data_IF_608266508342
#
_entry.id   IF_608266508342
#
_cell.length_a   1.000
_cell.length_b   1.000
_cell.length_c   1.000
_cell.angle_alpha   90.00
_cell.angle_beta   90.00
_cell.angle_gamma   90.00
#
_symmetry.space_group_name_H-M   'P 1'
#
loop_
_entity.id
_entity.type
_entity.pdbx_description
1 polymer ?
#
# COMPACT_ATOMS: atom_id res chain seq x y z
N UNK A 1 -18.90 21.73 4.88
CA UNK A 1 -19.02 20.21 5.61
C UNK A 1 -20.27 19.41 5.13
N UNK A 2 -21.07 19.73 4.86
CA UNK A 2 -22.32 18.76 4.21
C UNK A 2 -21.88 18.21 3.09
N UNK A 3 -21.45 18.65 2.06
CA UNK A 3 -21.16 18.34 1.27
C UNK A 3 -20.40 17.00 0.98
N UNK A 4 -18.92 17.45 2.33
CA UNK A 4 -17.85 16.31 2.63
C UNK A 4 -18.66 14.81 2.91
N UNK A 5 -20.12 14.99 3.91
CA UNK A 5 -20.53 14.34 4.68
C UNK A 5 -21.21 13.30 3.26
N UNK A 6 -22.27 13.70 2.63
CA UNK A 6 -22.77 13.50 1.48
C UNK A 6 -21.79 12.38 0.29
N UNK A 7 -20.78 13.60 0.51
CA UNK A 7 -19.91 12.71 -0.78
C UNK A 7 -19.59 11.37 -0.05
N UNK A 8 -18.80 11.59 1.12
CA UNK A 8 -18.58 10.17 1.97
C UNK A 8 -19.20 9.22 1.97
N UNK A 9 -20.70 9.44 2.68
CA UNK A 9 -21.69 8.71 2.18
C UNK A 9 -21.95 8.09 0.78
N UNK A 10 -21.91 8.57 -0.48
CA UNK A 10 -21.98 8.33 -1.77
C UNK A 10 -21.03 7.28 -2.41
N UNK A 11 -19.98 7.50 -1.38
CA UNK A 11 -19.23 6.59 -2.52
C UNK A 11 -18.84 5.47 -1.31
N UNK A 12 -19.05 5.71 -0.19
CA UNK A 12 -19.54 4.08 0.83
C UNK A 12 -20.96 3.30 0.52
N UNK A 13 -21.89 4.10 -0.04
CA UNK A 13 -23.21 3.35 -0.88
C UNK A 13 -23.03 2.81 -2.03
N UNK A 14 -21.98 3.10 -2.87
CA UNK A 14 -21.85 2.89 -4.15
C UNK A 14 -20.15 1.56 -4.00
N UNK A 15 -19.32 1.78 -3.19
CA UNK A 15 -18.77 0.63 -2.77
C UNK A 15 -19.17 -0.57 -2.15
N UNK A 16 -20.29 -0.53 -1.57
CA UNK A 16 -20.50 -1.18 -0.47
C UNK A 16 -22.23 -1.86 -1.55
N UNK A 17 -22.54 -1.12 -2.69
CA UNK A 17 -24.03 -1.68 -3.13
C UNK A 17 -25.57 -2.23 -1.99
N UNK A 18 -24.56 -0.56 -1.20
CA UNK A 18 -26.32 -0.70 -0.40
C UNK A 18 -27.42 -0.24 -0.90
N UNK A 19 -28.27 -0.76 -0.54
CA UNK A 19 -29.69 -0.52 -0.73
C UNK A 19 -30.53 0.37 0.42
N UNK A 20 -31.49 0.93 -0.14
CA UNK A 20 -32.49 1.51 0.97
C UNK A 20 -32.50 1.15 2.03
N UNK A 21 -33.72 0.22 1.83
CA UNK A 21 -33.57 -0.63 3.00
C UNK A 21 -32.62 -1.19 4.01
N UNK A 22 -31.43 -1.82 3.47
CA UNK A 22 -29.95 -1.34 4.35
C UNK A 22 -29.82 0.06 4.90
N UNK A 23 -29.92 1.33 4.79
CA UNK A 23 -29.71 2.34 5.21
C UNK A 23 -30.38 2.31 6.02
N UNK A 24 -32.14 2.11 5.93
CA UNK A 24 -33.00 2.33 6.98
C UNK A 24 -33.15 1.46 7.69
N UNK A 25 -32.66 0.48 7.65
CA UNK A 25 -32.45 -0.71 9.12
C UNK A 25 -30.85 -0.20 9.76
N UNK A 26 -29.86 0.22 8.90
CA UNK A 26 -28.54 1.14 9.88
C UNK A 26 -29.22 2.43 10.58
N UNK A 27 -30.14 2.82 10.17
CA UNK A 27 -30.65 4.38 10.71
C UNK A 27 -31.50 4.30 11.67
N UNK A 28 -32.05 2.80 11.69
CA UNK A 28 -32.54 2.57 13.31
C UNK A 28 -31.77 2.30 14.61
N UNK A 29 -30.38 1.94 14.57
CA UNK A 29 -29.37 1.76 15.64
C UNK A 29 -28.72 3.28 15.84
N UNK A 30 -29.23 4.52 15.48
CA UNK A 30 -28.50 5.57 15.60
C UNK A 30 -29.57 6.05 16.74
N UNK A 31 -29.13 6.88 17.44
CA UNK A 31 -29.98 8.16 18.62
C UNK A 31 -31.10 8.44 18.21
N UNK A 32 -31.08 9.52 16.90
CA UNK A 32 -32.17 10.19 16.66
C UNK A 32 -32.71 9.61 15.37
N UNK A 33 -33.56 8.62 15.43
CA UNK A 33 -33.68 7.62 14.18
C UNK A 33 -34.53 8.25 13.42
N UNK A 34 -35.23 9.36 13.44
CA UNK A 34 -36.21 9.78 13.10
C UNK A 34 -35.35 10.44 11.56
N UNK A 35 -34.48 11.85 12.69
CA UNK A 35 -33.31 12.18 11.12
C UNK A 35 -32.48 11.25 10.31
N UNK A 36 -32.00 9.90 11.08
CA UNK A 36 -31.14 9.29 10.15
C UNK A 36 -31.66 8.78 8.95
N UNK A 37 -33.06 8.69 9.08
CA UNK A 37 -34.03 7.59 8.24
C UNK A 37 -34.20 8.49 7.22
N UNK A 38 -34.49 9.86 7.51
CA UNK A 38 -34.80 11.23 6.53
C UNK A 38 -34.06 11.64 5.78
N UNK A 39 -32.28 11.33 6.63
CA UNK A 39 -30.73 11.73 6.07
C UNK A 39 -30.53 10.38 4.95
N UNK A 40 -31.05 9.22 5.20
CA UNK A 40 -30.45 8.16 4.22
C UNK A 40 -31.34 8.42 3.44
N UNK A 41 -32.58 8.34 3.13
CA UNK A 41 -33.91 8.81 1.39
C UNK A 41 -33.33 10.01 1.34
N UNK A 42 -32.25 11.04 2.07
CA UNK A 42 -31.76 12.43 0.77
C UNK A 42 -30.88 11.86 0.19
N UNK A 43 -29.86 11.34 0.70
CA UNK A 43 -28.65 10.63 0.52
C UNK A 43 -29.15 9.44 -0.58
N UNK A 44 -29.51 8.46 -0.36
CA UNK A 44 -30.45 7.85 -1.29
C UNK A 44 -30.60 8.36 -2.76
N UNK A 45 -31.73 9.56 -2.65
CA UNK A 45 -32.06 10.49 -3.52
C UNK A 45 -30.73 10.75 -4.60
N UNK A 46 -30.04 11.21 -4.11
CA UNK A 46 -29.01 11.54 -4.30
C UNK A 46 -27.76 11.13 -5.08
N UNK A 47 -27.71 9.90 -4.65
CA UNK A 47 -26.94 8.36 -5.29
C UNK A 47 -27.99 8.33 -6.16
N UNK A 48 -28.73 7.64 -6.40
CA UNK A 48 -29.50 7.85 -7.46
C UNK A 48 -29.50 8.59 -8.66
N UNK A 49 -29.54 9.27 -8.39
CA UNK A 49 -28.99 10.71 -8.91
C UNK A 49 -28.21 11.10 -9.99
N UNK A 50 -26.91 11.12 -9.13
CA UNK A 50 -25.26 10.85 -9.19
C UNK A 50 -25.07 9.16 -10.34
N UNK A 51 -26.07 8.15 -9.96
CA UNK A 51 -25.21 7.14 -11.35
C UNK A 51 -26.12 6.79 -12.02
N UNK A 52 -27.25 7.43 -12.00
CA UNK A 52 -27.53 8.22 -13.58
C UNK A 52 -27.31 8.84 -14.26
N UNK A 53 -26.70 10.10 -13.56
CA UNK A 53 -25.63 10.81 -14.56
C UNK A 53 -24.29 9.93 -14.87
N UNK A 54 -24.11 9.26 -14.51
CA UNK A 54 -22.68 8.12 -14.87
C UNK A 54 -23.47 7.35 -15.75
N UNK A 55 -24.24 6.94 -15.73
CA UNK A 55 -24.91 5.97 -16.63
C UNK A 55 -24.85 6.53 -18.08
N UNK A 56 -25.89 7.76 -17.94
CA UNK A 56 -25.87 8.53 -19.48
C UNK A 56 -24.65 9.04 -19.58
N UNK A 57 -24.03 9.30 -19.07
CA UNK A 57 -22.05 9.79 -19.36
C UNK A 57 -21.78 8.48 -20.09
N UNK A 58 -22.21 7.20 -20.06
CA UNK A 58 -21.23 6.16 -20.28
C UNK A 58 -19.86 6.25 -19.38
N UNK A 59 -19.55 6.76 -17.69
CA UNK A 59 -19.05 7.13 -16.69
C UNK A 59 -18.63 5.75 -15.88
N UNK A 60 -17.81 5.39 -15.37
CA UNK A 60 -17.56 4.93 -13.89
C UNK A 60 -17.14 5.58 -13.16
N UNK A 61 -17.28 5.51 -11.89
CA UNK A 61 -16.21 5.99 -10.58
C UNK A 61 -15.69 5.16 -10.16
N UNK A 62 -14.39 5.59 -9.38
CA UNK A 62 -13.20 4.45 -8.36
C UNK A 62 -13.74 3.94 -7.90
N UNK A 63 -15.29 4.59 -7.00
CA UNK A 63 -15.63 4.10 -6.00
C UNK A 63 -16.68 2.84 -6.07
N UNK A 64 -17.10 2.54 -7.23
CA UNK A 64 -17.74 1.72 -7.67
C UNK A 64 -17.14 0.43 -8.15
N UNK A 65 -15.97 0.93 -9.48
CA UNK A 65 -15.13 0.02 -10.18
C UNK A 65 -15.25 -1.35 -9.89
N UNK A 66 -14.65 -1.42 -8.85
CA UNK A 66 -14.18 -2.87 -8.30
C UNK A 66 -15.64 -3.73 -7.70
N UNK A 67 -16.01 -3.18 -7.36
CA UNK A 67 -17.78 -3.68 -6.74
C UNK A 67 -18.40 -4.24 -8.36
N UNK A 68 -18.31 -3.21 -9.31
CA UNK A 68 -19.51 -3.49 -10.72
C UNK A 68 -18.60 -4.35 -11.35
N UNK A 69 -17.16 -4.82 -11.21
CA UNK A 69 -16.52 -5.72 -12.03
C UNK A 69 -16.54 -6.85 -11.23
N UNK A 70 -16.75 -7.34 -9.92
CA UNK A 70 -17.56 -8.52 -9.04
C UNK A 70 -18.96 -8.88 -9.75
N UNK A 71 -19.55 -7.80 -9.83
CA UNK A 71 -21.09 -8.06 -10.39
C UNK A 71 -20.72 -8.57 -11.49
N UNK A 72 -20.25 -8.23 -12.44
CA UNK A 72 -20.51 -8.68 -13.77
C UNK A 72 -19.36 -9.71 -14.32
N UNK A 73 -18.50 -10.06 -13.29
CA UNK A 73 -17.75 -11.94 -13.37
C UNK A 73 -18.91 -12.56 -12.95
N UNK A 74 -19.70 -12.08 -11.49
CA UNK A 74 -20.67 -13.73 -10.98
C UNK A 74 -21.57 -13.03 -12.02
N UNK A 75 -22.17 -12.68 -12.41
CA UNK A 75 -23.51 -12.37 -13.16
C UNK A 75 -22.94 -13.33 -14.72
N UNK A 76 -21.60 -13.27 -15.13
CA UNK A 76 -21.56 -14.06 -15.98
C UNK A 76 -21.15 -13.23 -17.15
N UNK A 77 -22.01 -11.81 -17.23
CA UNK A 77 -22.04 -11.29 -18.35
C UNK A 77 -20.40 -10.46 -18.49
N UNK A 78 -19.14 -11.04 -17.82
CA UNK A 78 -17.87 -10.87 -18.35
C UNK A 78 -17.51 -12.32 -18.04
N UNK A 79 -17.01 -12.39 -18.78
CA UNK A 79 -16.19 -14.03 -18.99
C UNK A 79 -14.58 -14.10 -18.94
N UNK A 80 -13.85 -14.39 -18.28
CA UNK A 80 -12.37 -13.93 -18.06
C UNK A 80 -12.07 -15.54 -19.15
N UNK A 81 -10.82 -14.64 -19.58
CA UNK A 81 -10.63 -16.05 -20.64
C UNK A 81 -9.25 -16.48 -19.84
N UNK A 82 -8.78 -16.16 -18.54
CA UNK A 82 -7.29 -15.94 -18.19
C UNK A 82 -8.05 -17.42 -16.69
N UNK A 83 -6.75 -18.42 -17.14
CA UNK A 83 -7.01 -19.53 -16.24
C UNK A 83 -6.07 -19.69 -14.91
N UNK A 84 -5.13 -18.38 -15.09
CA UNK A 84 -4.00 -17.94 -13.91
C UNK A 84 -3.94 -16.79 -13.70
N UNK A 85 -4.34 -16.66 -12.28
CA UNK A 85 -4.27 -15.19 -11.58
C UNK A 85 -3.16 -14.52 -10.93
N UNK A 86 -2.28 -13.98 -11.54
CA UNK A 86 -1.36 -13.29 -10.75
C UNK A 86 -1.42 -12.32 -9.94
N UNK A 87 -0.73 -11.84 -8.67
CA UNK A 87 -1.22 -10.65 -8.16
C UNK A 87 0.14 -10.72 -7.53
N UNK A 88 0.78 -8.99 -7.64
CA UNK A 88 1.58 -8.85 -7.01
C UNK A 88 1.60 -7.39 -5.82
N UNK A 89 2.13 -6.91 -4.84
CA UNK A 89 1.67 -6.54 -3.68
C UNK A 89 0.52 -7.00 -2.73
N UNK A 90 0.33 -8.09 -2.46
CA UNK A 90 -0.82 -8.85 -2.22
C UNK A 90 -1.26 -8.42 -0.59
N UNK A 91 0.09 -7.90 0.06
CA UNK A 91 -0.44 -7.76 1.44
C UNK A 91 -1.02 -6.17 1.29
N UNK A 92 -1.01 -5.63 0.39
CA UNK A 92 -2.11 -3.78 0.28
C UNK A 92 -3.34 -4.53 -0.14
N UNK A 93 -3.97 -5.48 -0.10
CA UNK A 93 -5.39 -6.15 -1.14
C UNK A 93 -6.44 -5.20 -0.09
N UNK A 94 -7.03 -5.36 -0.75
CA UNK A 94 -8.86 -4.66 0.08
C UNK A 94 -9.42 -5.93 -0.40
N UNK A 95 -10.79 -5.94 0.62
CA UNK A 95 -11.65 -6.88 0.26
C UNK A 95 -12.67 -6.81 -0.72
N UNK A 96 -12.20 -6.05 -1.18
CA UNK A 96 -13.22 -5.66 -2.75
C UNK A 96 -12.81 -6.57 -3.40
N UNK A 97 -11.13 -6.06 -3.72
CA UNK A 97 -10.26 -6.70 -4.35
C UNK A 97 -10.02 -8.21 -4.87
N UNK A 98 -9.70 -8.06 -3.16
CA UNK A 98 -9.81 -9.85 -2.92
C UNK A 98 -11.44 -10.62 -3.56
N UNK A 99 -12.71 -9.99 -2.99
CA UNK A 99 -13.88 -10.30 -3.61
C UNK A 99 -13.73 -10.52 -5.39
N UNK A 100 -13.28 -9.68 -5.93
CA UNK A 100 -12.82 -9.76 -7.33
C UNK A 100 -12.03 -11.06 -8.02
N UNK A 101 -11.04 -11.40 -7.23
CA UNK A 101 -10.18 -12.01 -7.26
C UNK A 101 -10.93 -13.99 -7.49
N UNK A 102 -11.56 -13.85 -6.11
CA UNK A 102 -12.53 -14.73 -5.58
C UNK A 102 -13.49 -15.09 -7.29
N UNK A 103 -14.19 -14.05 -7.29
CA UNK A 103 -15.09 -14.50 -8.22
C UNK A 103 -14.21 -15.12 -9.57
N UNK A 104 -13.49 -14.47 -9.67
CA UNK A 104 -12.64 -14.48 -11.04
C UNK A 104 -11.76 -16.16 -11.38
N UNK A 105 -11.59 -16.45 -9.53
CA UNK A 105 -11.50 -17.65 -9.62
C UNK A 105 -12.35 -19.02 -10.09
N UNK A 106 -13.38 -18.72 -9.35
CA UNK A 106 -14.84 -19.40 -9.56
C UNK A 106 -15.37 -19.54 -10.17
N UNK A 107 -14.79 -18.47 -11.82
CA UNK A 107 -16.06 -18.87 -13.11
C UNK A 107 -15.49 -20.38 -13.69
N UNK A 108 -14.17 -20.85 -13.24
CA UNK A 108 -13.74 -21.90 -13.94
C UNK A 108 -13.09 -23.05 -13.30
N UNK A 109 -13.33 -24.27 -13.44
CA UNK A 109 -13.02 -24.97 -12.31
C UNK A 109 -11.33 -25.25 -12.26
N UNK A 110 -10.83 -25.00 -13.08
CA UNK A 110 -9.14 -24.76 -13.47
C UNK A 110 -8.10 -23.57 -13.18
N UNK A 111 -8.99 -22.76 -12.69
CA UNK A 111 -8.63 -21.40 -12.21
C UNK A 111 -7.14 -21.50 -11.21
N UNK A 112 -6.09 -21.23 -11.17
CA UNK A 112 -5.45 -20.68 -9.82
C UNK A 112 -5.14 -19.24 -9.58
N UNK A 113 -4.57 -19.00 -8.58
CA UNK A 113 -3.93 -17.91 -8.03
C UNK A 113 -3.10 -18.02 -7.43
N UNK A 114 -1.69 -17.28 -8.08
CA UNK A 114 -0.64 -16.91 -7.39
C UNK A 114 -0.18 -15.67 -7.08
N UNK A 115 -0.28 -15.12 -5.61
CA UNK A 115 0.08 -14.01 -5.26
C UNK A 115 1.61 -13.76 -4.27
N UNK A 116 1.90 -13.09 -4.82
CA UNK A 116 3.92 -12.56 -3.94
C UNK A 116 3.31 -11.13 -3.48
N UNK A 117 3.89 -11.28 -1.82
CA UNK A 117 3.61 -9.85 -1.09
C UNK A 117 4.74 -10.16 -0.15
N UNK A 118 4.59 -9.10 0.86
CA UNK A 118 5.26 -8.70 1.85
C UNK A 118 5.28 -7.94 3.01
N UNK A 119 4.42 -8.80 4.03
CA UNK A 119 3.69 -8.00 5.12
C UNK A 119 3.99 -6.99 5.73
N UNK A 120 5.87 -6.98 5.69
CA UNK A 120 6.52 -6.28 6.23
C UNK A 120 6.78 -4.56 5.67
N UNK A 121 6.25 -4.82 4.13
CA UNK A 121 5.39 -3.63 3.63
C UNK A 121 4.01 -3.13 3.58
N UNK A 122 3.40 -3.90 4.13
CA UNK A 122 1.95 -3.40 4.39
C UNK A 122 1.79 -2.18 5.02
N UNK A 123 2.08 -1.10 4.20
CA UNK A 123 1.09 0.50 4.37
C UNK A 123 0.12 1.31 4.59
N UNK A 124 -0.71 0.32 3.91
CA UNK A 124 -2.05 1.03 3.00
C UNK A 124 -3.13 0.49 3.85
N UNK A 125 -3.40 0.08 5.21
CA UNK A 125 -4.33 -0.08 5.73
C UNK A 125 -5.02 1.01 6.27
N UNK A 126 -4.44 2.09 5.96
CA UNK A 126 -5.53 3.11 6.21
C UNK A 126 -6.42 3.35 5.23
N UNK A 127 -6.27 2.74 3.72
CA UNK A 127 -6.73 3.03 2.75
C UNK A 127 -7.84 1.77 2.19
N UNK A 128 -7.55 1.00 3.74
CA UNK A 128 -8.72 -0.16 3.25
C UNK A 128 -8.22 -1.35 3.19
N UNK A 129 -6.97 -1.37 2.84
CA UNK A 129 -6.27 -2.79 2.97
C UNK A 129 -6.41 -3.70 4.35
N UNK A 130 -6.76 -5.05 4.01
CA UNK A 130 -6.66 -5.66 5.28
C UNK A 130 -5.24 -6.97 5.16
N UNK A 131 -4.46 -6.72 6.09
CA UNK A 131 -3.23 -7.78 6.01
C UNK A 131 -4.31 -9.19 6.22
N UNK A 132 -4.88 -9.12 6.97
CA UNK A 132 -5.61 -10.52 7.64
C UNK A 132 -5.90 -11.76 5.97
N UNK A 133 -6.27 -11.11 4.89
CA UNK A 133 -6.22 -11.49 3.68
C UNK A 133 -5.07 -12.18 3.08
N UNK A 134 -4.11 -11.33 3.67
CA UNK A 134 -2.76 -11.48 2.94
C UNK A 134 -2.62 -12.83 4.18
N UNK A 135 -2.34 -12.80 5.54
CA UNK A 135 -1.47 -13.61 6.46
C UNK A 135 -2.90 -15.31 6.23
N UNK A 136 -3.98 -14.71 6.00
CA UNK A 136 -4.89 -16.10 5.64
C UNK A 136 -4.84 -16.39 4.69
N UNK A 137 -4.58 -16.55 3.53
CA UNK A 137 -4.42 -16.68 2.35
C UNK A 137 -5.17 -17.74 2.05
N UNK A 138 -4.86 -19.29 2.20
CA UNK A 138 -5.63 -20.27 2.47
C UNK A 138 -6.77 -20.26 2.40
N UNK A 139 -7.26 -20.01 3.48
CA UNK A 139 -8.74 -19.77 4.21
C UNK A 139 -9.30 -19.02 2.84
N UNK A 140 -9.02 -17.96 2.64
CA UNK A 140 -9.90 -16.78 1.71
C UNK A 140 -9.69 -17.48 -0.26
N UNK A 141 -8.64 -18.43 -0.33
CA UNK A 141 -8.27 -18.49 -1.80
C UNK A 141 -8.51 -20.49 -1.73
N UNK A 142 -8.75 -20.92 -0.93
CA UNK A 142 -8.75 -22.39 -1.08
C UNK A 142 -7.49 -22.96 -0.39
N UNK A 143 -7.32 -24.50 -0.53
CA UNK A 143 -5.30 -25.25 -0.73
C UNK A 143 -4.53 -24.50 -1.47
N UNK A 144 -3.35 -23.94 -0.57
CA UNK A 144 -2.46 -23.54 -1.14
C UNK A 144 -1.01 -23.81 -1.16
N UNK A 145 -0.06 -23.84 -1.74
CA UNK A 145 1.27 -24.22 -1.42
C UNK A 145 2.11 -22.31 -1.38
N UNK A 146 2.70 -22.27 -0.15
CA UNK A 146 3.47 -21.29 0.51
C UNK A 146 4.90 -21.37 0.30
N UNK A 147 5.23 -20.58 -0.49
CA UNK A 147 6.80 -20.50 -0.74
C UNK A 147 7.07 -19.20 0.48
N UNK A 148 8.69 -18.98 0.46
CA UNK A 148 9.01 -18.17 1.16
C UNK A 148 11.06 -17.56 0.71
N UNK A 149 10.57 -16.65 -0.18
CA UNK A 149 11.87 -16.08 -0.13
C UNK A 149 12.95 -15.12 0.68
N UNK A 150 14.12 -16.11 1.32
CA UNK A 150 14.81 -15.08 2.36
C UNK A 150 15.60 -14.70 2.12
N UNK A 151 16.38 -14.82 0.55
CA UNK A 151 17.35 -13.98 -0.17
C UNK A 151 16.91 -12.84 -0.63
N UNK A 152 17.81 -11.76 -0.51
CA UNK A 152 17.65 -10.20 -1.59
C UNK A 152 19.18 -10.31 -2.04
N UNK A 153 19.26 -9.08 -3.11
CA UNK A 153 19.59 -9.14 -4.45
C UNK A 153 19.90 -7.42 -3.69
N UNK A 154 19.01 -6.65 -3.20
CA UNK A 154 18.40 -5.32 -3.30
C UNK A 154 19.85 -4.61 -2.32
N UNK A 155 20.01 -5.09 -1.16
CA UNK A 155 20.90 -4.57 -0.18
C UNK A 155 21.96 -5.54 0.56
N UNK A 156 23.02 -4.81 1.22
CA UNK A 156 24.03 -5.46 2.17
C UNK A 156 23.17 -6.22 2.80
N UNK A 157 23.99 -7.09 3.73
CA UNK A 157 23.77 -7.50 4.62
C UNK A 157 23.62 -6.81 5.86
N UNK A 158 24.14 -5.85 6.57
CA UNK A 158 23.99 -4.64 7.60
C UNK A 158 22.40 -4.08 7.32
N UNK A 159 22.60 -3.69 5.81
CA UNK A 159 21.00 -2.84 5.33
C UNK A 159 19.72 -4.02 5.91
N UNK A 160 20.19 -4.43 5.15
CA UNK A 160 19.09 -5.81 5.89
C UNK A 160 18.46 -6.88 6.71
N UNK A 161 19.42 -6.37 7.95
CA UNK A 161 19.43 -6.73 9.33
C UNK A 161 19.11 -5.70 9.78
N UNK A 162 19.47 -4.58 9.68
CA UNK A 162 19.04 -3.39 10.75
C UNK A 162 17.43 -2.93 10.24
N UNK A 163 16.98 -3.19 8.74
CA UNK A 163 15.43 -3.47 8.90
C UNK A 163 15.10 -3.89 9.08
N UNK A 164 15.03 -5.60 9.05
CA UNK A 164 14.64 -6.71 10.03
C UNK A 164 14.73 -6.48 11.51
N UNK A 165 15.62 -6.15 12.07
CA UNK A 165 15.21 -5.76 13.52
C UNK A 165 14.69 -4.87 13.74
N UNK A 166 14.66 -3.32 12.93
CA UNK A 166 12.99 -2.25 13.16
C UNK A 166 11.79 -2.79 12.61
N UNK A 167 12.14 -3.84 12.01
CA UNK A 167 10.31 -4.16 11.70
C UNK A 167 9.84 -5.06 12.43
N UNK A 168 10.84 -5.80 13.00
CA UNK A 168 10.56 -7.85 13.86
C UNK A 168 10.41 -6.59 15.43
N UNK A 169 10.20 -5.51 16.13
CA UNK A 169 9.88 -4.87 16.78
C UNK A 169 8.41 -4.97 16.66
N UNK A 170 7.59 -4.96 15.88
CA UNK A 170 5.99 -5.05 15.55
C UNK A 170 5.83 -6.17 16.19
N UNK A 171 5.16 -7.08 16.71
CA UNK A 171 4.72 -8.55 17.56
C UNK A 171 3.85 -9.21 16.31
N UNK A 172 2.63 -8.39 15.33
CA UNK A 172 1.93 -8.49 14.58
C UNK A 172 2.45 -8.99 13.49
N UNK A 173 3.53 -8.56 13.07
CA UNK A 173 4.45 -8.69 12.18
C UNK A 173 4.72 -10.44 11.94
N UNK A 174 4.95 -11.15 10.56
CA UNK A 174 5.56 -12.35 10.41
C UNK A 174 7.17 -12.16 10.83
N UNK A 175 7.11 -13.54 11.52
CA UNK A 175 8.91 -13.47 11.67
C UNK A 175 9.61 -14.25 10.82
N UNK A 176 10.63 -13.38 10.25
CA UNK A 176 11.06 -13.97 8.83
C UNK A 176 12.42 -13.34 8.69
N UNK A 177 13.08 -14.33 8.49
CA UNK A 177 14.88 -14.12 8.26
C UNK A 177 15.20 -13.42 6.75
N UNK A 178 16.08 -12.41 6.56
CA UNK A 178 16.40 -12.01 5.12
C UNK A 178 18.24 -12.27 5.39
N UNK A 179 18.03 -13.19 4.12
CA UNK A 179 19.61 -12.72 3.54
C UNK A 179 20.27 -12.08 2.55
N UNK A 180 21.24 -11.45 2.76
CA UNK A 180 21.87 -10.81 1.55
C UNK A 180 22.42 -11.26 0.81
N UNK A 181 22.61 -11.74 -0.99
CA UNK A 181 24.29 -12.15 -1.28
C UNK A 181 25.01 -10.95 -1.35
N UNK A 182 24.89 -9.67 -0.43
CA UNK A 182 26.04 -8.81 -0.48
C UNK A 182 26.59 -8.83 0.78
N UNK A 183 27.81 -8.74 1.21
CA UNK A 183 28.47 -9.12 2.35
C UNK A 183 27.85 -7.82 3.39
N UNK A 184 27.84 -7.25 4.89
CA UNK A 184 27.98 -6.38 5.12
C UNK A 184 29.21 -5.24 4.58
N UNK A 185 28.45 -3.96 4.58
CA UNK A 185 29.56 -3.30 4.42
C UNK A 185 29.55 -2.16 5.66
N UNK A 186 30.74 -2.12 6.46
CA UNK A 186 30.97 -1.14 7.41
C UNK A 186 30.12 0.34 7.06
N UNK A 187 29.75 0.94 7.84
CA UNK A 187 28.88 2.27 7.64
C UNK A 187 28.42 2.51 6.94
N UNK A 188 27.55 1.46 6.14
CA UNK A 188 26.38 1.38 5.23
C UNK A 188 25.06 2.29 5.52
N UNK A 189 25.14 2.02 7.12
CA UNK A 189 23.92 3.24 7.54
C UNK A 189 24.55 4.48 8.49
N UNK A 190 23.97 5.74 8.40
CA UNK A 190 24.76 6.10 9.13
C UNK A 190 23.18 7.98 9.03
N UNK A 191 23.51 8.05 10.62
CA UNK A 191 22.51 9.38 11.33
C UNK A 191 23.39 10.69 11.15
N UNK A 192 22.39 11.33 10.98
CA UNK A 192 23.49 12.78 10.71
C UNK A 192 22.60 13.63 11.71
N UNK A 193 22.37 14.21 12.89
CA UNK A 193 21.78 14.65 13.68
C UNK A 193 21.50 16.01 12.98
N UNK A 194 20.64 16.94 12.67
CA UNK A 194 20.55 18.21 12.66
C UNK A 194 19.84 18.98 13.49
N UNK A 195 19.89 20.02 13.81
CA UNK A 195 19.12 21.29 15.11
C UNK A 195 18.51 21.93 14.08
N UNK A 196 17.41 21.17 14.38
CA UNK A 196 16.28 22.08 13.69
C UNK A 196 15.52 22.80 14.42
N UNK A 197 14.99 23.92 14.15
CA UNK A 197 13.97 24.91 15.25
C UNK A 197 12.40 24.46 14.55
N UNK A 198 12.39 23.76 13.67
CA UNK A 198 10.86 23.33 12.98
C UNK A 198 10.47 21.80 12.91
N UNK A 199 9.40 21.38 12.54
CA UNK A 199 8.29 20.12 13.16
C UNK A 199 9.08 19.30 12.17
N UNK A 200 9.63 19.72 11.29
CA UNK A 200 10.02 19.06 9.98
C UNK A 200 11.80 19.17 9.76
N UNK A 201 12.60 17.75 9.50
CA UNK A 201 13.98 17.73 9.26
C UNK A 201 14.15 18.45 7.56
N UNK A 202 15.10 19.59 7.96
CA UNK A 202 15.70 20.23 6.80
C UNK A 202 16.52 19.01 6.27
N UNK A 203 16.49 18.33 5.00
CA UNK A 203 17.32 17.58 4.22
C UNK A 203 18.61 18.46 3.75
N UNK A 204 18.43 19.38 3.89
CA UNK A 204 19.31 20.20 2.71
C UNK A 204 20.83 20.57 3.61
N UNK A 205 20.41 20.63 4.91
CA UNK A 205 21.11 21.11 6.59
C UNK A 205 21.82 19.59 6.73
N UNK A 206 20.67 18.76 6.88
CA UNK A 206 21.80 17.35 6.61
C UNK A 206 22.91 17.06 5.97
N UNK A 207 22.35 17.05 4.27
CA UNK A 207 23.38 17.11 3.18
C UNK A 207 24.60 17.97 3.80
N UNK A 208 24.17 19.74 3.73
CA UNK A 208 26.04 20.33 4.22
C UNK A 208 26.47 19.63 5.08
N UNK A 209 26.00 19.47 6.65
CA UNK A 209 26.44 19.02 7.73
C UNK A 209 27.26 17.49 7.05
N UNK A 210 26.19 16.90 6.29
CA UNK A 210 27.37 15.67 5.62
C UNK A 210 28.61 16.07 5.38
N UNK A 211 28.52 17.04 4.22
CA UNK A 211 29.88 17.41 2.89
C UNK A 211 30.91 18.21 3.45
N UNK A 212 30.18 18.63 4.65
CA UNK A 212 31.52 19.36 5.80
C UNK A 212 32.14 18.53 6.46
N UNK A 213 31.13 17.41 7.06
CA UNK A 213 32.18 16.35 8.03
C UNK A 213 33.29 15.25 7.18
N UNK A 214 32.57 15.39 5.92
CA UNK A 214 33.67 14.63 5.19
C UNK A 214 34.53 15.50 4.47
N UNK A 215 34.30 17.38 3.85
CA UNK A 215 35.42 17.76 3.40
C UNK A 215 36.67 18.07 4.57
N UNK A 216 36.12 17.88 5.77
CA UNK A 216 36.98 18.30 6.89
C UNK A 216 37.74 17.10 7.08
N UNK A 217 37.02 15.78 7.04
CA UNK A 217 37.49 14.23 7.47
C UNK A 217 38.85 13.82 6.18
N UNK A 218 38.38 14.63 4.96
CA UNK A 218 39.18 14.52 3.29
C UNK A 218 40.52 15.55 3.94
N UNK A 219 40.17 16.72 4.15
CA UNK A 219 41.01 17.64 4.43
C UNK A 219 42.36 17.67 5.56
N UNK A 220 41.87 16.63 6.65
CA UNK A 220 43.01 16.27 7.47
C UNK A 220 43.19 14.55 7.11
N UNK A 221 43.42 14.48 5.54
CA UNK A 221 44.43 12.85 5.14
C UNK A 221 44.45 13.35 3.70
N UNK A 222 44.33 14.97 3.56
CA UNK A 222 44.86 15.58 2.00
C UNK A 222 46.48 15.06 1.79
N UNK A 223 47.24 15.07 2.73
CA UNK A 223 48.81 15.35 2.50
C UNK A 223 49.22 13.23 1.97
N UNK A 224 48.10 12.76 2.16
CA UNK A 224 48.59 11.48 2.25
C UNK A 224 48.38 10.88 0.43
N UNK A 225 47.63 11.83 -0.15
CA UNK A 225 46.90 11.36 -1.55
C UNK A 225 47.19 12.39 -2.59
N UNK A 226 47.75 13.89 -2.03
CA UNK A 226 48.49 14.69 -3.12
C UNK A 226 50.01 14.52 -3.45
N UNK A 227 50.02 13.54 -4.37
CA UNK A 227 51.57 13.62 -4.62
C UNK A 227 51.83 14.41 -5.66
N UNK A 228 51.11 15.01 -6.23
CA UNK A 228 51.36 16.09 -7.19
C UNK A 228 50.56 17.04 -6.96
N UNK A 229 51.28 18.64 -7.12
CA UNK A 229 50.32 20.02 -7.18
C UNK A 229 49.52 20.24 -8.12
N UNK A 230 48.17 19.51 -8.10
CA UNK A 230 46.91 19.93 -8.34
C UNK A 230 45.46 19.08 -8.62
N UNK A 231 45.80 17.79 -8.49
CA UNK A 231 45.12 16.77 -8.40
C UNK A 231 43.48 16.90 -7.29
N UNK A 232 42.36 17.80 -7.71
CA UNK A 232 41.04 17.71 -7.22
C UNK A 232 40.70 16.22 -7.24
N UNK A 233 40.16 16.18 -6.04
CA UNK A 233 39.32 14.51 -5.72
C UNK A 233 38.08 15.34 -6.39
N UNK A 234 37.52 14.25 -7.45
CA UNK A 234 36.67 14.36 -8.05
C UNK A 234 35.48 13.33 -7.50
N UNK A 235 34.59 13.61 -7.18
CA UNK A 235 33.43 13.09 -6.27
C UNK A 235 32.34 13.10 -7.14
N UNK A 236 31.70 11.92 -7.67
CA UNK A 236 30.21 11.77 -7.98
C UNK A 236 29.04 11.47 -7.13
N UNK A 237 28.33 11.84 -7.16
CA UNK A 237 27.12 11.94 -6.08
C UNK A 237 25.67 11.73 -7.11
N UNK A 238 25.65 10.31 -6.94
CA UNK A 238 24.36 9.64 -7.77
C UNK A 238 23.49 9.27 -6.85
N UNK A 239 22.43 10.32 -7.38
CA UNK A 239 20.63 10.25 -6.86
C UNK A 239 19.77 9.91 -7.62
N UNK A 240 18.62 9.09 -6.79
CA UNK A 240 17.20 9.35 -7.62
C UNK A 240 16.17 9.48 -6.34
N UNK A 241 15.28 10.50 -7.03
CA UNK A 241 13.99 10.45 -6.49
C UNK A 241 13.55 8.99 -6.28
#
# INVERSE_FOLDING_TARGET
HYHQLISTCLKHIRASHLTLDMLLERAKTLHDKERAKLFARVVWAITQGYSRKLEETKRIDFDSMIADAVRLVETGRYRSPYSLILVDEFQDISEPRANLIKALKQQKAFSKVFAVGDDWQSIYRFAGSDITIFTRFEANFGTSWQGRLEQTYRCNQLIAETAAKFVQRNPEQIKKSVRSTRPAVPRSIRVIPIEDKRDKPDFAAACQRLLQRLDAALGAIADRWRDEKRDKLKVLVLWRY
#
